data_IF_849831480263
#
_entry.id   IF_849831480263
#
_cell.length_a   1.000
_cell.length_b   1.000
_cell.length_c   1.000
_cell.angle_alpha   90.00
_cell.angle_beta   90.00
_cell.angle_gamma   90.00
#
_symmetry.space_group_name_H-M   'P 1'
#
loop_
_entity.id
_entity.type
_entity.pdbx_description
1 polymer ?
#
# COMPACT_ATOMS: atom_id res chain seq x y z
N UNK A 1 12.85 1.33 -17.64
CA UNK A 1 12.76 1.77 -16.38
C UNK A 1 11.59 3.28 -16.47
N UNK A 2 11.29 3.68 -17.04
CA UNK A 2 10.77 4.93 -16.98
C UNK A 2 9.19 4.46 -17.18
N UNK A 3 8.80 4.04 -17.57
CA UNK A 3 7.82 3.17 -18.32
C UNK A 3 7.03 1.93 -17.17
N UNK A 4 8.48 1.76 -16.44
CA UNK A 4 7.74 0.90 -14.89
C UNK A 4 7.70 1.33 -14.40
N UNK A 5 8.33 2.68 -14.15
CA UNK A 5 8.17 3.22 -13.15
C UNK A 5 7.29 4.29 -12.99
N UNK A 6 6.63 4.96 -13.95
CA UNK A 6 5.52 5.89 -14.09
C UNK A 6 4.17 5.40 -14.56
N UNK A 7 4.16 3.70 -14.56
CA UNK A 7 3.42 3.76 -15.59
C UNK A 7 2.54 4.16 -17.17
N UNK A 8 3.27 5.40 -17.59
CA UNK A 8 2.87 6.24 -18.61
C UNK A 8 2.57 5.31 -19.91
N UNK A 9 1.40 5.28 -20.52
CA UNK A 9 1.26 4.73 -21.90
C UNK A 9 2.34 5.24 -22.82
N UNK A 10 2.27 4.31 -23.90
CA UNK A 10 3.38 4.89 -25.41
C UNK A 10 2.93 6.07 -25.64
N UNK A 11 1.81 6.04 -26.47
CA UNK A 11 1.63 7.57 -26.98
C UNK A 11 1.77 8.95 -25.42
N UNK A 12 1.84 8.27 -24.51
CA UNK A 12 2.49 9.46 -23.08
C UNK A 12 4.05 9.45 -23.41
N UNK A 13 4.64 8.09 -23.41
CA UNK A 13 6.21 8.19 -23.05
C UNK A 13 6.63 8.71 -24.87
N UNK A 14 6.00 9.32 -25.98
CA UNK A 14 7.02 9.36 -27.11
C UNK A 14 6.87 10.69 -27.34
N UNK A 15 5.54 11.31 -26.11
CA UNK A 15 5.50 12.86 -25.94
C UNK A 15 5.97 13.54 -25.10
N UNK A 16 6.80 13.01 -24.33
CA UNK A 16 7.84 13.57 -23.29
C UNK A 16 8.82 14.51 -24.41
N UNK A 17 8.60 15.75 -24.01
CA UNK A 17 9.77 16.53 -25.02
C UNK A 17 10.84 16.91 -24.43
N UNK A 18 12.14 17.41 -25.04
CA UNK A 18 13.74 17.67 -24.13
C UNK A 18 13.33 18.53 -23.44
N UNK A 19 12.33 19.37 -23.21
CA UNK A 19 12.38 20.41 -22.31
C UNK A 19 11.11 20.16 -21.13
N UNK A 20 11.17 18.57 -20.81
CA UNK A 20 10.00 17.95 -19.96
C UNK A 20 10.28 18.56 -18.51
N UNK A 21 11.24 19.32 -18.08
CA UNK A 21 11.18 19.32 -16.93
C UNK A 21 10.36 20.33 -15.87
N UNK A 22 9.88 20.13 -14.96
CA UNK A 22 8.22 21.15 -14.61
C UNK A 22 9.19 21.65 -13.57
N UNK A 23 9.43 22.49 -12.48
CA UNK A 23 9.90 23.29 -11.53
C UNK A 23 9.51 22.23 -10.28
N UNK A 24 10.40 21.57 -9.77
CA UNK A 24 10.63 20.74 -8.26
C UNK A 24 9.90 21.18 -7.15
N UNK A 25 8.97 20.62 -6.81
CA UNK A 25 8.61 20.94 -5.19
C UNK A 25 8.87 20.89 -4.02
N UNK A 26 9.72 20.99 -3.07
CA UNK A 26 10.17 21.16 -1.94
C UNK A 26 8.75 20.37 -1.08
N UNK A 27 8.40 19.67 -0.04
CA UNK A 27 7.22 19.32 0.75
C UNK A 27 7.96 19.60 1.95
N UNK A 28 7.11 19.07 2.93
CA UNK A 28 6.79 19.33 4.11
C UNK A 28 7.79 17.83 4.73
N UNK A 29 8.74 18.04 5.41
CA UNK A 29 9.68 16.22 5.45
C UNK A 29 10.99 16.61 4.95
N UNK A 30 10.88 17.55 4.10
CA UNK A 30 12.20 17.60 3.36
C UNK A 30 12.50 16.77 1.69
N UNK A 31 11.43 16.23 1.50
CA UNK A 31 11.01 15.42 0.45
C UNK A 31 10.74 16.42 -1.01
N UNK A 32 11.83 15.83 -1.66
CA UNK A 32 11.62 16.75 -3.45
C UNK A 32 10.65 16.28 -3.97
N UNK A 33 9.50 16.82 -4.72
CA UNK A 33 8.59 16.06 -5.50
C UNK A 33 8.95 16.93 -7.29
N UNK A 34 10.17 15.82 -8.01
CA UNK A 34 10.33 15.67 -9.17
C UNK A 34 9.07 15.31 -10.21
N UNK A 35 9.01 16.51 -10.70
CA UNK A 35 7.83 16.49 -12.28
C UNK A 35 8.12 16.85 -13.11
N UNK A 36 7.18 16.37 -14.35
CA UNK A 36 8.03 16.26 -15.94
C UNK A 36 6.83 16.73 -16.68
N UNK A 37 6.68 16.65 -17.72
CA UNK A 37 5.42 16.84 -18.67
C UNK A 37 5.58 16.12 -19.96
N UNK A 38 4.37 15.56 -20.65
CA UNK A 38 4.01 14.73 -21.21
C UNK A 38 2.87 15.50 -22.56
N UNK A 39 2.36 15.42 -23.40
CA UNK A 39 1.47 15.43 -24.06
C UNK A 39 0.39 13.98 -23.76
N UNK A 40 -1.08 14.28 -23.73
CA UNK A 40 -1.75 13.09 -23.90
C UNK A 40 -2.80 13.26 -24.99
N UNK A 41 -2.49 12.16 -25.72
CA UNK A 41 -3.33 12.21 -27.28
C UNK A 41 -4.35 11.58 -27.17
N UNK A 42 -5.07 10.54 -26.22
CA UNK A 42 -5.77 9.79 -26.28
C UNK A 42 -7.43 10.53 -25.48
N UNK A 43 -8.14 11.12 -26.53
CA UNK A 43 -9.58 10.64 -25.71
C UNK A 43 -9.60 12.74 -25.97
N UNK A 44 -8.81 13.50 -26.54
CA UNK A 44 -8.89 14.61 -26.39
C UNK A 44 -8.51 15.67 -27.98
N UNK A 45 -8.31 16.85 -28.03
CA UNK A 45 -8.88 17.15 -29.70
C UNK A 45 -7.53 17.62 -30.05
N UNK A 46 -7.89 17.63 -31.36
CA UNK A 46 -6.25 17.54 -32.06
C UNK A 46 -4.98 18.18 -31.61
N UNK A 47 -3.96 17.66 -31.79
CA UNK A 47 -2.51 18.17 -31.24
C UNK A 47 -2.38 18.38 -29.63
N UNK A 48 -3.29 17.39 -28.96
CA UNK A 48 -2.88 16.64 -26.99
C UNK A 48 -3.04 17.48 -26.64
N UNK A 49 -2.98 17.47 -25.27
CA UNK A 49 -3.08 18.22 -24.07
C UNK A 49 -1.90 17.82 -22.56
N UNK A 50 -1.25 19.15 -22.97
CA UNK A 50 -0.34 18.77 -21.84
C UNK A 50 -0.48 18.69 -20.19
N UNK A 51 0.28 17.44 -20.38
CA UNK A 51 -0.36 16.84 -18.64
C UNK A 51 1.43 16.58 -17.78
N UNK A 52 0.73 16.53 -16.44
CA UNK A 52 2.03 16.64 -15.83
C UNK A 52 1.93 15.24 -14.75
N UNK A 53 3.26 14.57 -14.66
CA UNK A 53 3.41 13.36 -14.04
C UNK A 53 4.30 13.45 -12.74
N UNK A 54 4.14 13.15 -11.30
CA UNK A 54 4.63 13.85 -10.68
C UNK A 54 5.78 11.93 -10.24
N UNK A 55 7.08 12.20 -10.68
CA UNK A 55 7.73 11.08 -10.98
C UNK A 55 8.86 11.36 -9.75
N UNK A 56 9.58 9.52 -9.45
CA UNK A 56 10.67 9.21 -8.59
C UNK A 56 11.69 10.07 -9.18
N UNK A 57 12.70 10.56 -7.90
CA UNK A 57 14.56 10.88 -8.49
C UNK A 57 14.85 10.51 -9.84
N UNK A 58 14.81 8.96 -9.60
CA UNK A 58 15.49 7.98 -10.58
C UNK A 58 15.06 8.13 -12.39
N UNK A 59 13.37 8.55 -12.10
CA UNK A 59 12.68 8.78 -13.75
C UNK A 59 13.47 9.95 -14.27
N UNK A 60 13.63 11.08 -13.32
CA UNK A 60 13.68 12.15 -13.44
C UNK A 60 15.36 12.02 -14.11
N UNK A 61 16.85 11.66 -13.62
CA UNK A 61 17.92 11.55 -14.04
C UNK A 61 18.04 10.88 -14.96
N UNK A 62 17.21 10.10 -15.23
CA UNK A 62 17.30 8.63 -17.18
C UNK A 62 16.96 9.60 -18.08
N UNK A 63 15.53 10.61 -17.64
CA UNK A 63 14.94 11.29 -18.79
C UNK A 63 16.25 12.13 -19.12
N UNK A 64 16.46 12.89 -18.28
CA UNK A 64 17.75 13.73 -18.05
C UNK A 64 18.87 13.56 -18.85
N UNK A 65 19.23 11.76 -18.56
CA UNK A 65 20.15 11.17 -19.39
C UNK A 65 20.10 10.95 -21.00
N UNK A 66 18.94 10.48 -20.92
CA UNK A 66 18.24 10.60 -22.32
C UNK A 66 18.15 11.45 -23.20
N UNK A 67 17.88 12.91 -22.65
CA UNK A 67 18.53 13.86 -23.42
C UNK A 67 19.59 14.46 -23.60
N UNK A 68 20.98 13.93 -22.62
CA UNK A 68 22.14 13.97 -23.53
C UNK A 68 22.54 12.88 -24.29
N UNK A 69 22.33 12.18 -24.18
CA UNK A 69 22.33 11.01 -25.11
C UNK A 69 21.95 11.28 -26.40
N UNK A 70 20.91 12.35 -27.08
CA UNK A 70 20.36 12.38 -27.97
C UNK A 70 21.59 12.69 -29.37
N UNK A 71 21.67 12.06 -30.27
CA UNK A 71 22.74 12.18 -30.94
C UNK A 71 22.20 13.91 -31.90
N UNK A 72 21.02 14.11 -32.49
CA UNK A 72 20.61 15.20 -33.16
C UNK A 72 19.83 16.54 -32.32
N UNK A 73 20.76 17.56 -32.41
CA UNK A 73 20.17 18.81 -30.89
C UNK A 73 18.85 19.12 -31.48
N UNK A 74 18.55 19.19 -32.56
CA UNK A 74 16.81 19.35 -33.60
C UNK A 74 16.06 18.84 -32.54
N UNK A 75 16.05 17.60 -32.06
CA UNK A 75 14.73 17.11 -31.49
C UNK A 75 13.69 17.12 -30.51
N UNK A 76 13.14 17.16 -30.70
CA UNK A 76 11.81 17.67 -29.96
C UNK A 76 11.67 16.64 -28.98
N UNK A 77 11.26 15.90 -28.90
CA UNK A 77 11.16 14.78 -28.21
C UNK A 77 12.26 13.72 -27.52
N UNK A 78 12.30 13.21 -26.43
CA UNK A 78 13.44 12.73 -26.16
C UNK A 78 13.10 10.93 -26.67
N UNK A 79 11.94 10.36 -26.91
CA UNK A 79 11.88 9.32 -27.68
C UNK A 79 10.81 9.88 -28.86
N UNK A 80 12.14 9.25 -29.97
CA UNK A 80 11.38 10.00 -31.04
C UNK A 80 10.17 8.74 -31.21
N UNK A 81 9.33 9.03 -32.25
CA UNK A 81 7.96 8.31 -32.73
C UNK A 81 8.22 7.19 -32.98
N UNK A 82 9.31 6.74 -33.74
CA UNK A 82 10.20 5.63 -34.81
C UNK A 82 11.25 4.78 -33.56
N UNK A 83 11.28 5.25 -32.85
CA UNK A 83 12.34 5.34 -31.86
C UNK A 83 12.11 3.95 -30.49
N UNK A 84 10.65 3.94 -29.92
CA UNK A 84 10.16 3.02 -28.71
C UNK A 84 10.12 1.53 -29.52
N UNK A 85 10.84 0.66 -29.50
CA UNK A 85 10.38 -0.32 -29.94
C UNK A 85 10.78 -1.21 -28.63
N UNK A 86 9.33 -1.31 -27.55
CA UNK A 86 9.09 -1.60 -26.57
C UNK A 86 9.73 -2.93 -26.05
N UNK A 87 9.33 -3.95 -27.40
CA UNK A 87 9.82 -5.52 -27.58
C UNK A 87 11.10 -5.49 -27.42
N UNK A 88 11.93 -4.74 -28.44
CA UNK A 88 13.30 -5.04 -28.20
C UNK A 88 14.16 -4.21 -27.14
N UNK A 89 13.55 -3.60 -26.23
CA UNK A 89 14.22 -2.74 -25.09
C UNK A 89 13.99 -3.86 -24.00
N UNK A 90 12.82 -4.17 -24.00
CA UNK A 90 12.47 -5.24 -23.10
C UNK A 90 13.81 -6.50 -23.27
N UNK A 91 13.70 -7.18 -24.60
CA UNK A 91 14.77 -8.23 -24.85
C UNK A 91 16.27 -7.79 -24.61
N UNK A 92 16.27 -6.17 -24.52
CA UNK A 92 17.79 -6.32 -24.18
C UNK A 92 17.66 -6.01 -22.81
N UNK A 93 17.38 -5.37 -22.11
CA UNK A 93 17.23 -5.12 -20.82
C UNK A 93 17.25 -6.35 -19.89
N UNK A 94 16.29 -7.62 -20.85
CA UNK A 94 16.21 -8.68 -19.94
C UNK A 94 17.77 -9.85 -20.25
N UNK A 95 18.28 -9.36 -21.40
CA UNK A 95 19.72 -9.97 -22.18
C UNK A 95 20.50 -9.41 -20.76
N UNK A 96 20.96 -8.15 -20.78
CA UNK A 96 21.48 -7.50 -19.70
C UNK A 96 21.45 -7.66 -17.85
N UNK A 97 20.20 -7.98 -17.65
CA UNK A 97 19.88 -7.97 -16.05
C UNK A 97 20.25 -9.83 -16.06
N UNK A 98 20.14 -10.88 -16.92
CA UNK A 98 20.56 -12.13 -16.88
C UNK A 98 21.73 -12.30 -17.29
N UNK A 99 22.58 -11.37 -17.70
CA UNK A 99 23.97 -11.46 -18.08
C UNK A 99 24.40 -11.43 -16.85
N UNK A 100 26.00 -11.63 -16.78
CA UNK A 100 26.96 -11.37 -15.81
C UNK A 100 27.18 -10.47 -15.44
N UNK A 101 26.96 -8.74 -16.18
CA UNK A 101 26.58 -7.33 -15.24
C UNK A 101 25.30 -7.63 -14.27
N UNK A 102 24.46 -7.91 -14.58
CA UNK A 102 23.39 -8.38 -13.76
C UNK A 102 23.17 -9.14 -12.39
N UNK A 103 24.05 -10.46 -12.58
CA UNK A 103 24.48 -11.30 -11.87
C UNK A 103 25.44 -10.91 -10.68
N UNK A 104 26.44 -9.61 -10.96
CA UNK A 104 27.57 -9.26 -10.38
C UNK A 104 26.46 -7.96 -9.64
N UNK A 105 25.62 -7.84 -10.09
CA UNK A 105 25.13 -6.55 -9.05
C UNK A 105 23.71 -6.79 -8.53
N UNK A 106 23.60 -8.61 -8.07
CA UNK A 106 22.41 -9.10 -7.28
C UNK A 106 21.58 -9.50 -7.85
N UNK A 107 20.99 -9.09 -8.93
CA UNK A 107 19.82 -8.48 -9.95
C UNK A 107 19.09 -10.52 -9.85
N UNK A 108 17.82 -10.46 -9.53
CA UNK A 108 17.22 -11.81 -9.76
C UNK A 108 17.16 -11.69 -11.31
N UNK A 109 17.07 -12.77 -12.10
CA UNK A 109 16.82 -13.33 -13.32
C UNK A 109 15.56 -12.75 -13.85
N UNK A 110 15.64 -12.09 -14.72
CA UNK A 110 13.61 -11.69 -14.82
C UNK A 110 13.65 -12.34 -16.15
N UNK A 111 12.64 -13.96 -15.84
CA UNK A 111 12.22 -14.88 -16.67
C UNK A 111 11.78 -14.42 -18.00
N UNK A 112 11.73 -16.14 -18.71
CA UNK A 112 11.07 -15.30 -20.33
C UNK A 112 9.53 -15.21 -20.12
N UNK A 113 9.33 -14.55 -21.08
CA UNK A 113 8.04 -14.63 -21.35
C UNK A 113 7.30 -12.86 -22.07
N UNK A 114 6.23 -12.66 -22.07
CA UNK A 114 5.63 -11.54 -22.77
C UNK A 114 5.45 -10.43 -21.75
N UNK A 115 6.38 -9.13 -21.72
CA UNK A 115 6.34 -8.36 -21.17
C UNK A 115 5.59 -7.05 -22.28
N UNK A 116 4.80 -6.34 -21.70
CA UNK A 116 4.29 -5.15 -22.13
C UNK A 116 4.02 -4.09 -21.25
N UNK A 117 3.32 -2.90 -21.87
CA UNK A 117 3.30 -1.60 -21.21
C UNK A 117 1.88 -1.39 -20.59
N UNK A 118 1.25 -1.93 -20.71
CA UNK A 118 -0.64 -2.46 -20.40
C UNK A 118 -0.27 -3.56 -18.90
N UNK A 119 0.43 -4.66 -19.13
CA UNK A 119 0.87 -5.60 -18.01
C UNK A 119 1.79 -4.60 -16.60
N UNK A 120 3.03 -3.73 -17.16
CA UNK A 120 3.95 -3.39 -16.08
C UNK A 120 3.07 -2.08 -15.82
N UNK A 121 2.05 -1.03 -16.06
CA UNK A 121 1.21 -0.61 -15.85
C UNK A 121 0.12 -0.67 -14.79
N UNK A 122 -0.20 -2.25 -15.20
CA UNK A 122 -0.82 -3.05 -13.97
C UNK A 122 -0.07 -3.24 -12.50
N UNK A 123 0.99 -4.06 -12.99
CA UNK A 123 1.64 -4.50 -11.73
C UNK A 123 1.86 -3.27 -10.83
N UNK A 124 2.37 -1.97 -11.27
CA UNK A 124 2.34 -0.59 -10.77
C UNK A 124 1.25 -0.08 -10.03
N UNK A 125 0.06 -0.12 -10.47
CA UNK A 125 -0.84 -0.09 -9.66
C UNK A 125 -1.50 -1.05 -8.91
N UNK A 126 -1.09 -2.28 -8.91
CA UNK A 126 -1.14 -3.53 -7.64
C UNK A 126 -0.39 -2.84 -6.67
N UNK A 127 0.57 -3.17 -6.84
CA UNK A 127 1.71 -2.47 -5.97
C UNK A 127 1.86 -0.93 -5.39
N UNK A 128 1.02 -0.33 -5.74
CA UNK A 128 0.49 1.06 -5.29
C UNK A 128 -1.27 1.20 -4.48
N UNK A 129 -1.79 0.32 -5.04
CA UNK A 129 -2.65 -0.13 -4.16
C UNK A 129 -2.81 -0.98 -2.88
N UNK A 130 -1.94 -1.91 -3.30
CA UNK A 130 -1.35 -2.33 -2.27
C UNK A 130 -0.87 -1.69 -0.66
N UNK A 131 -0.44 -0.20 -1.08
CA UNK A 131 -0.04 0.51 -0.23
C UNK A 131 -1.27 0.86 0.85
N UNK A 132 -1.05 1.16 2.44
CA UNK A 132 -1.74 2.60 2.60
C UNK A 132 -2.28 3.74 1.49
N UNK A 133 -3.80 3.66 2.01
CA UNK A 133 -4.34 4.59 0.71
C UNK A 133 -4.05 4.59 -0.39
N UNK A 134 -3.18 3.51 -0.71
CA UNK A 134 -2.62 3.42 -2.24
C UNK A 134 -3.74 3.07 -3.28
N UNK A 135 -4.68 3.17 -2.94
CA UNK A 135 -5.90 3.13 -4.31
C UNK A 135 -6.45 4.14 -4.87
N UNK A 136 -6.68 5.03 -4.03
CA UNK A 136 -6.36 6.42 -4.77
C UNK A 136 -5.17 7.12 -4.92
N UNK A 137 -4.06 6.66 -4.58
CA UNK A 137 -2.90 7.48 -5.24
C UNK A 137 -2.44 6.77 -6.61
N UNK A 138 -2.74 5.43 -6.41
CA UNK A 138 -2.66 4.63 -8.32
C UNK A 138 -3.88 4.99 -9.04
N UNK A 139 -4.34 5.07 -8.91
CA UNK A 139 -5.83 6.02 -9.45
C UNK A 139 -5.45 7.74 -10.04
N UNK A 140 -5.05 8.42 -9.20
CA UNK A 140 -4.30 9.38 -9.08
C UNK A 140 -3.15 9.49 -10.14
N UNK A 141 -2.21 8.89 -9.63
CA UNK A 141 -0.68 9.00 -10.03
C UNK A 141 -1.12 8.37 -11.54
N UNK A 142 -1.92 7.23 -11.83
CA UNK A 142 -1.86 6.41 -13.35
C UNK A 142 -3.24 7.51 -14.02
N UNK A 143 -3.69 8.26 -13.89
CA UNK A 143 -4.76 9.41 -13.98
C UNK A 143 -6.25 8.47 -14.50
N UNK A 144 -6.58 7.95 -13.58
CA UNK A 144 -7.93 7.46 -13.90
C UNK A 144 -8.75 8.17 -13.23
N UNK A 145 -7.88 9.27 -12.40
CA UNK A 145 -9.29 10.12 -11.60
C UNK A 145 -8.22 11.52 -11.75
N UNK A 146 -8.94 12.53 -11.47
CA UNK A 146 -8.16 14.18 -11.84
C UNK A 146 -7.21 14.47 -10.08
N UNK A 147 -6.35 15.37 -9.99
CA UNK A 147 -6.06 15.87 -8.96
C UNK A 147 -7.11 17.03 -8.71
N UNK A 148 -7.81 17.50 -9.71
CA UNK A 148 -8.28 18.53 -9.77
C UNK A 148 -10.22 18.00 -8.65
N UNK A 149 -10.28 16.44 -8.69
CA UNK A 149 -11.33 15.86 -8.31
C UNK A 149 -11.22 15.46 -6.82
N UNK A 150 -9.76 15.61 -6.49
CA UNK A 150 -9.23 15.23 -5.24
C UNK A 150 -9.42 16.33 -4.21
N UNK A 151 -9.08 17.78 -4.77
CA UNK A 151 -9.58 18.47 -3.81
C UNK A 151 -10.60 19.55 -3.49
N UNK A 152 -11.67 18.93 -4.76
CA UNK A 152 -12.94 19.58 -4.79
C UNK A 152 -13.61 18.65 -4.03
N UNK A 153 -14.22 18.64 -2.63
CA UNK A 153 -15.47 18.10 -1.94
C UNK A 153 -16.01 17.29 -2.76
N UNK A 154 -16.37 16.05 -1.88
CA UNK A 154 -17.51 15.20 -2.15
C UNK A 154 -19.02 16.11 -2.83
N UNK A 155 -19.53 15.72 -3.88
CA UNK A 155 -21.01 15.33 -4.40
C UNK A 155 -20.94 15.14 -5.49
N UNK A 156 -21.59 14.02 -6.06
CA UNK A 156 -22.66 14.06 -7.27
C UNK A 156 -22.67 12.13 -6.94
N UNK A 157 -24.11 12.19 -7.02
CA UNK A 157 -24.82 10.43 -7.14
C UNK A 157 -24.33 10.58 -8.61
N UNK A 158 -24.68 9.33 -8.90
CA UNK A 158 -25.10 8.50 -10.29
C UNK A 158 -23.80 8.41 -11.11
N UNK A 159 -23.07 8.99 -11.54
CA UNK A 159 -21.82 9.15 -12.93
C UNK A 159 -20.96 8.10 -12.93
N UNK A 160 -20.08 7.66 -13.16
CA UNK A 160 -18.77 6.71 -13.35
C UNK A 160 -18.12 7.01 -12.30
N UNK A 161 -18.47 7.41 -11.72
CA UNK A 161 -17.78 7.91 -9.70
C UNK A 161 -18.16 6.97 -9.04
N UNK A 162 -19.43 6.87 -9.14
CA UNK A 162 -20.81 5.76 -8.14
C UNK A 162 -20.52 4.61 -8.47
N UNK A 163 -20.06 3.54 -9.65
CA UNK A 163 -19.64 2.73 -10.39
C UNK A 163 -17.96 2.96 -10.00
N UNK A 164 -17.72 3.57 -9.75
CA UNK A 164 -16.22 3.74 -9.52
C UNK A 164 -15.91 3.22 -7.99
N UNK A 165 -16.62 3.92 -7.16
CA UNK A 165 -16.88 3.69 -5.49
C UNK A 165 -17.48 2.21 -5.26
N UNK A 166 -18.23 2.22 -6.07
CA UNK A 166 -18.62 0.90 -5.79
C UNK A 166 -18.14 -0.49 -5.94
N UNK A 167 -16.66 -0.32 -6.96
CA UNK A 167 -15.98 -1.04 -7.88
C UNK A 167 -14.80 -0.78 -6.27
N UNK A 168 -14.51 0.25 -6.15
CA UNK A 168 -13.39 0.35 -4.74
C UNK A 168 -14.10 -0.31 -3.67
N UNK A 169 -15.50 0.08 -3.14
CA UNK A 169 -15.92 -0.69 -1.93
C UNK A 169 -15.58 -2.43 -2.36
N UNK A 170 -15.98 -2.98 -2.93
CA UNK A 170 -15.90 -4.31 -3.48
C UNK A 170 -14.71 -4.79 -3.21
N UNK A 171 -13.81 -4.22 -3.81
CA UNK A 171 -12.14 -4.97 -3.94
C UNK A 171 -11.71 -4.80 -2.33
N UNK A 172 -12.09 -3.45 -1.30
CA UNK A 172 -11.65 -3.38 0.01
C UNK A 172 -12.56 -4.24 0.44
N UNK A 173 -13.53 -4.70 0.08
CA UNK A 173 -14.31 -5.68 0.87
C UNK A 173 -13.42 -7.09 0.26
N UNK A 174 -13.09 -7.55 -0.80
CA UNK A 174 -12.85 -8.85 -1.08
C UNK A 174 -11.26 -8.87 0.13
N UNK A 175 -10.61 -7.99 -0.30
CA UNK A 175 -9.46 -7.42 0.61
C UNK A 175 -9.53 -7.65 2.29
N UNK A 176 -10.58 -7.05 2.84
CA UNK A 176 -10.90 -7.31 3.99
C UNK A 176 -11.26 -8.57 4.80
N UNK A 177 -12.34 -9.42 3.56
CA UNK A 177 -12.65 -10.90 3.83
C UNK A 177 -11.36 -11.37 3.78
N UNK A 178 -10.41 -11.54 2.74
CA UNK A 178 -9.53 -12.66 2.28
C UNK A 178 -8.66 -12.41 4.27
N UNK A 179 -8.01 -10.93 5.13
CA UNK A 179 -7.53 -10.56 5.52
C UNK A 179 -8.09 -11.50 6.99
N UNK A 180 -9.41 -11.42 6.95
CA UNK A 180 -10.38 -11.79 8.02
C UNK A 180 -10.46 -13.64 8.18
N UNK A 181 -10.29 -14.13 6.62
CA UNK A 181 -10.03 -15.52 6.38
C UNK A 181 -8.78 -16.22 6.74
N UNK A 182 -7.52 -15.28 6.90
CA UNK A 182 -6.13 -15.65 6.92
C UNK A 182 -6.35 -15.41 8.27
N UNK A 183 -6.66 -14.25 9.10
CA UNK A 183 -6.41 -13.99 10.64
C UNK A 183 -7.32 -15.54 11.37
N UNK A 184 -8.53 -15.72 10.45
CA UNK A 184 -9.23 -16.98 11.40
C UNK A 184 -8.61 -18.36 11.29
N UNK A 185 -7.42 -18.63 9.97
CA UNK A 185 -6.38 -19.90 9.79
C UNK A 185 -5.88 -19.60 10.97
N UNK A 186 -4.87 -18.96 11.03
CA UNK A 186 -3.83 -18.02 12.18
C UNK A 186 -4.49 -18.98 13.56
N UNK A 187 -5.59 -18.24 13.70
CA UNK A 187 -6.52 -19.26 14.96
C UNK A 187 -6.79 -20.13 14.74
N UNK A 188 -6.75 -20.74 13.88
CA UNK A 188 -7.27 -22.39 13.98
C UNK A 188 -5.65 -23.12 13.95
N UNK A 189 -4.43 -22.45 13.98
CA UNK A 189 -3.57 -23.06 14.11
C UNK A 189 -3.18 -22.96 15.84
N UNK A 190 -3.54 -21.88 16.16
CA UNK A 190 -3.18 -21.67 17.55
C UNK A 190 -2.66 -20.17 17.83
N UNK A 191 -2.64 -19.78 16.64
CA UNK A 191 -1.58 -18.44 16.37
C UNK A 191 -2.80 -17.14 16.40
N UNK A 192 -2.36 -16.20 17.56
CA UNK A 192 -3.27 -14.98 17.92
C UNK A 192 -2.58 -13.77 17.70
N UNK A 193 -2.87 -12.47 17.46
CA UNK A 193 -2.60 -11.42 16.50
C UNK A 193 -2.15 -10.75 17.79
N UNK A 194 -1.43 -9.98 18.47
CA UNK A 194 -0.79 -9.09 18.96
C UNK A 194 -2.06 -7.68 19.11
N UNK A 195 -1.80 -7.15 20.26
CA UNK A 195 -2.53 -6.16 21.05
C UNK A 195 -3.58 -6.39 21.73
N UNK A 196 -4.49 -5.31 21.84
CA UNK A 196 -5.47 -5.35 22.75
C UNK A 196 -6.65 -6.01 22.62
N UNK A 197 -6.90 -6.02 21.00
CA UNK A 197 -8.54 -6.28 20.24
C UNK A 197 -8.22 -7.94 20.25
N UNK A 198 -7.08 -8.29 20.16
CA UNK A 198 -6.45 -10.09 20.02
C UNK A 198 -7.75 -10.94 20.94
N UNK A 199 -8.07 -10.50 21.89
CA UNK A 199 -9.06 -11.52 22.67
C UNK A 199 -10.31 -11.38 21.93
N UNK A 200 -11.02 -10.61 21.92
CA UNK A 200 -12.19 -10.14 21.36
C UNK A 200 -12.34 -10.43 19.97
N UNK A 201 -11.38 -10.61 19.27
CA UNK A 201 -10.87 -11.26 18.10
C UNK A 201 -11.45 -12.85 18.14
N UNK A 202 -10.56 -13.67 19.34
CA UNK A 202 -10.11 -14.69 19.46
C UNK A 202 -11.80 -15.42 19.69
N UNK A 203 -12.17 -14.62 20.19
CA UNK A 203 -13.41 -15.25 21.27
C UNK A 203 -15.09 -14.85 20.23
N UNK A 204 -14.79 -13.70 19.23
CA UNK A 204 -15.18 -14.63 17.81
C UNK A 204 -15.33 -15.42 16.99
N UNK A 205 -14.01 -15.34 16.70
CA UNK A 205 -13.55 -16.98 16.08
C UNK A 205 -13.79 -18.27 16.52
N UNK A 206 -13.68 -18.42 18.02
CA UNK A 206 -14.84 -19.39 18.46
C UNK A 206 -15.54 -19.87 18.16
N UNK A 207 -17.05 -18.77 18.10
CA UNK A 207 -18.15 -18.80 18.31
C UNK A 207 -18.49 -18.76 16.57
N UNK A 208 -17.25 -18.99 15.61
CA UNK A 208 -17.63 -18.95 14.22
C UNK A 208 -17.43 -20.47 14.05
N UNK A 209 -16.60 -21.15 14.79
CA UNK A 209 -16.27 -22.45 15.19
C UNK A 209 -17.31 -23.54 15.64
N UNK A 210 -17.60 -22.64 16.85
CA UNK A 210 -18.67 -23.51 17.51
C UNK A 210 -20.08 -23.61 16.74
N UNK A 211 -20.04 -22.24 15.41
CA UNK A 211 -21.28 -22.44 14.39
C UNK A 211 -21.47 -23.34 13.81
N UNK A 212 -19.98 -23.61 13.02
CA UNK A 212 -19.77 -24.16 11.94
C UNK A 212 -19.38 -26.07 12.70
N UNK A 213 -19.38 -26.03 13.60
CA UNK A 213 -19.77 -27.64 14.58
C UNK A 213 -20.94 -27.95 14.34
N UNK A 214 -21.87 -27.08 14.75
CA UNK A 214 -23.47 -27.06 14.92
C UNK A 214 -24.17 -27.41 13.44
N UNK A 215 -23.64 -26.83 12.21
CA UNK A 215 -24.03 -26.99 10.95
C UNK A 215 -23.86 -27.72 10.30
N UNK A 216 -22.54 -28.71 10.84
CA UNK A 216 -21.60 -30.21 10.31
C UNK A 216 -22.46 -31.57 10.98
N UNK A 217 -23.12 -30.98 12.51
CA UNK A 217 -23.54 -31.85 12.93
C UNK A 217 -25.47 -32.16 12.52
N UNK A 218 -26.18 -31.11 11.77
CA UNK A 218 -27.64 -30.95 10.94
C UNK A 218 -27.05 -31.50 9.54
N UNK A 219 -26.12 -31.19 9.09
CA UNK A 219 -25.97 -31.96 7.64
C UNK A 219 -24.78 -32.24 7.31
N UNK A 220 -24.71 -33.72 7.68
CA UNK A 220 -23.32 -34.33 7.35
C UNK A 220 -22.79 -34.78 5.99
N UNK A 221 -23.38 -34.22 4.85
CA UNK A 221 -23.25 -34.20 3.60
C UNK A 221 -22.52 -33.05 3.11
N UNK A 222 -22.61 -31.40 3.88
CA UNK A 222 -21.79 -30.36 4.09
C UNK A 222 -20.04 -30.32 3.82
N UNK A 223 -19.42 -31.11 2.75
CA UNK A 223 -17.87 -30.78 3.39
C UNK A 223 -17.83 -29.03 3.84
N UNK A 224 -17.45 -28.73 4.87
CA UNK A 224 -17.04 -27.54 5.09
C UNK A 224 -16.83 -26.46 3.77
N UNK A 225 -18.01 -25.88 4.12
CA UNK A 225 -17.72 -24.96 2.84
C UNK A 225 -17.08 -24.01 2.62
N UNK A 226 -16.29 -23.21 2.10
CA UNK A 226 -15.56 -22.59 2.12
C UNK A 226 -16.18 -20.73 2.23
N UNK A 227 -17.52 -21.58 1.62
CA UNK A 227 -18.39 -20.26 1.13
C UNK A 227 -19.20 -20.11 2.35
N UNK A 228 -19.59 -21.33 3.34
CA UNK A 228 -20.15 -21.03 5.03
C UNK A 228 -19.34 -19.92 6.23
N UNK A 229 -17.68 -20.19 5.99
CA UNK A 229 -16.70 -19.83 6.89
C UNK A 229 -17.18 -18.22 5.93
N UNK A 230 -16.71 -18.13 4.84
CA UNK A 230 -16.62 -16.63 4.41
C UNK A 230 -18.34 -15.68 4.90
N UNK A 231 -19.15 -16.59 4.95
CA UNK A 231 -20.52 -16.15 5.27
C UNK A 231 -20.65 -15.38 6.63
N UNK A 232 -19.96 -16.36 7.28
CA UNK A 232 -19.75 -15.84 8.86
C UNK A 232 -19.05 -15.23 9.37
N UNK A 233 -17.54 -15.41 8.77
CA UNK A 233 -16.51 -14.14 8.56
C UNK A 233 -16.61 -12.58 7.99
N UNK A 234 -17.32 -12.61 6.94
CA UNK A 234 -18.04 -11.28 6.12
C UNK A 234 -18.63 -10.38 7.07
N UNK A 235 -19.19 -10.20 8.04
CA UNK A 235 -20.08 -9.31 9.33
C UNK A 235 -18.87 -8.88 9.76
N UNK A 236 -17.74 -9.51 10.43
CA UNK A 236 -16.65 -9.04 10.67
C UNK A 236 -15.81 -8.32 9.57
N UNK A 237 -15.48 -8.70 8.33
CA UNK A 237 -14.78 -7.95 7.35
C UNK A 237 -15.10 -6.86 6.77
N UNK A 238 -16.42 -6.28 6.69
CA UNK A 238 -16.95 -5.50 6.56
C UNK A 238 -16.88 -4.05 8.08
N UNK A 239 -16.11 -4.33 9.13
CA UNK A 239 -15.77 -3.39 9.76
C UNK A 239 -14.88 -3.32 9.81
N UNK A 240 -13.74 -4.08 9.36
CA UNK A 240 -12.03 -3.96 9.37
C UNK A 240 -11.78 -2.85 8.64
N UNK A 241 -10.53 -2.30 9.24
CA UNK A 241 -10.63 -0.79 8.84
C UNK A 241 -8.45 -0.90 8.62
N UNK A 242 -8.41 -0.79 8.02
CA UNK A 242 -6.46 -0.79 7.62
C UNK A 242 -5.76 0.14 8.01
N UNK A 243 -5.35 0.60 9.26
CA UNK A 243 -4.15 1.37 9.43
C UNK A 243 -2.74 0.94 9.03
N UNK A 244 -2.03 1.88 8.98
CA UNK A 244 0.01 1.27 9.09
C UNK A 244 -0.20 0.58 9.99
N UNK A 245 -0.11 1.26 11.49
CA UNK A 245 0.25 0.15 12.58
C UNK A 245 -0.66 -0.50 12.93
N UNK A 246 -1.60 -1.25 12.80
CA UNK A 246 -2.48 -1.58 12.99
C UNK A 246 -3.99 -2.17 12.03
N UNK A 247 -4.69 -3.22 12.27
CA UNK A 247 -6.26 -4.02 12.23
C UNK A 247 -6.74 -3.23 12.83
N UNK A 248 -7.81 -2.22 12.47
CA UNK A 248 -9.26 -1.80 13.44
C UNK A 248 -10.28 -2.70 13.05
N UNK A 249 -10.68 -3.54 13.84
CA UNK A 249 -11.40 -4.37 13.43
C UNK A 249 -13.17 -3.60 13.85
N UNK A 250 -12.98 -2.51 14.26
CA UNK A 250 -14.10 -1.10 14.44
C UNK A 250 -15.87 -1.55 14.75
N UNK A 251 -15.62 -2.65 15.33
CA UNK A 251 -17.23 -3.33 15.44
C UNK A 251 -18.48 -2.28 16.20
N UNK A 252 -18.14 -1.92 17.34
CA UNK A 252 -18.38 -0.61 18.14
C UNK A 252 -17.82 0.53 18.58
N UNK A 253 -18.20 1.63 17.78
CA UNK A 253 -17.35 2.68 17.82
C UNK A 253 -17.81 3.51 19.36
N UNK A 254 -18.32 2.77 20.03
CA UNK A 254 -18.36 3.66 21.83
C UNK A 254 -17.52 3.36 22.47
N UNK A 255 -16.36 1.86 21.66
CA UNK A 255 -15.28 1.17 22.39
C UNK A 255 -14.01 2.12 22.10
N UNK A 256 -14.23 2.58 20.05
CA UNK A 256 -13.04 3.40 19.35
C UNK A 256 -12.65 4.43 20.43
N UNK A 257 -11.36 4.51 20.53
CA UNK A 257 -10.45 5.04 21.41
C UNK A 257 -10.32 6.54 20.57
N UNK A 258 -9.78 6.32 19.52
CA UNK A 258 -9.85 7.72 18.49
C UNK A 258 -11.13 8.38 18.42
N UNK A 259 -12.49 8.17 18.65
CA UNK A 259 -13.51 8.78 18.90
C UNK A 259 -13.42 9.46 19.94
N UNK A 260 -12.73 8.45 21.13
CA UNK A 260 -13.12 8.95 22.74
C UNK A 260 -12.05 10.55 22.55
N UNK A 261 -10.99 9.85 22.39
CA UNK A 261 -9.71 11.34 22.14
C UNK A 261 -10.46 12.70 21.18
N UNK A 262 -11.12 12.57 20.12
CA UNK A 262 -11.82 13.47 19.48
C UNK A 262 -12.76 14.00 19.88
N UNK A 263 -13.36 13.50 21.15
CA UNK A 263 -14.88 13.82 21.50
C UNK A 263 -15.99 13.92 20.57
N UNK A 264 -15.99 13.08 19.68
CA UNK A 264 -16.68 12.76 18.90
C UNK A 264 -17.79 11.94 18.87
N UNK A 265 -19.13 12.42 18.55
CA UNK A 265 -20.62 11.94 18.82
C UNK A 265 -20.61 10.43 18.21
N UNK A 266 -20.95 9.78 18.40
CA UNK A 266 -20.75 8.42 17.94
C UNK A 266 -22.30 7.90 17.67
N UNK A 267 -22.31 7.45 16.50
CA UNK A 267 -23.82 7.28 15.40
C UNK A 267 -23.64 6.05 14.97
N UNK A 268 -24.39 5.41 14.32
CA UNK A 268 -24.56 4.92 13.24
C UNK A 268 -23.63 4.80 12.32
N UNK A 269 -23.62 6.05 11.54
CA UNK A 269 -22.26 5.62 10.33
C UNK A 269 -21.14 6.75 10.80
N UNK A 270 -20.97 6.09 12.08
CA UNK A 270 -19.42 6.51 12.12
C UNK A 270 -18.69 5.84 11.76
N UNK A 271 -17.08 6.37 11.39
CA UNK A 271 -15.81 5.78 10.77
C UNK A 271 -15.09 6.17 11.94
N UNK A 272 -14.11 5.16 11.83
CA UNK A 272 -12.87 5.16 12.58
C UNK A 272 -11.67 6.41 12.24
N UNK A 273 -11.35 7.52 13.24
CA UNK A 273 -10.38 8.92 12.60
C UNK A 273 -8.64 7.81 12.44
N UNK A 274 -8.77 7.71 11.75
CA UNK A 274 -6.68 7.49 11.83
C UNK A 274 -6.19 8.43 12.54
N UNK A 275 -5.98 9.44 11.59
CA UNK A 275 -4.59 10.62 12.60
C UNK A 275 -4.96 10.31 14.17
N UNK A 276 -6.45 9.89 14.44
CA UNK A 276 -6.27 9.90 16.03
C UNK A 276 -6.13 8.68 16.85
N UNK A 277 -5.53 7.87 15.82
CA UNK A 277 -5.73 6.26 16.36
C UNK A 277 -4.42 6.09 17.33
N UNK A 278 -4.57 5.39 18.52
CA UNK A 278 -4.04 4.93 19.48
C UNK A 278 -4.28 3.95 19.22
N UNK A 279 -3.67 2.99 18.74
CA UNK A 279 -3.72 1.00 18.39
C UNK A 279 -3.08 0.43 19.32
N UNK A 280 -2.49 1.07 20.26
CA UNK A 280 -1.28 0.70 21.56
C UNK A 280 -2.31 0.00 22.52
N UNK A 281 -3.41 0.76 22.76
CA UNK A 281 -4.43 0.90 23.84
C UNK A 281 -6.18 0.79 23.28
N UNK A 282 -6.18 0.76 22.06
CA UNK A 282 -7.55 0.41 21.42
C UNK A 282 -8.09 -0.82 21.49
N UNK A 283 -9.10 -1.75 22.17
CA UNK A 283 -9.48 -2.42 22.31
C UNK A 283 -10.13 -3.29 21.07
N UNK A 284 -9.94 -2.38 19.89
CA UNK A 284 -10.48 -2.71 18.42
C UNK A 284 -9.40 -2.63 18.02
N UNK A 285 -7.63 -3.20 18.06
CA UNK A 285 -7.40 -2.76 17.39
C UNK A 285 -5.72 -3.78 17.33
N UNK A 286 -5.77 -4.75 16.86
CA UNK A 286 -4.37 -5.81 16.84
C UNK A 286 -3.37 -5.47 15.90
N UNK A 287 -2.40 -6.25 16.16
CA UNK A 287 -0.88 -6.47 15.51
C UNK A 287 -0.73 -7.43 14.79
N UNK A 288 -0.31 -7.09 13.98
CA UNK A 288 0.18 -8.28 12.92
C UNK A 288 1.38 -8.14 12.71
N UNK A 289 2.35 -9.12 11.88
CA UNK A 289 3.54 -9.16 11.24
C UNK A 289 3.91 -8.12 10.26
N UNK A 290 3.24 -7.53 9.66
CA UNK A 290 3.27 -6.56 8.93
C UNK A 290 3.28 -5.02 9.15
N UNK A 291 2.98 -4.81 10.34
CA UNK A 291 2.76 -3.84 11.45
C UNK A 291 4.32 -3.77 12.54
N UNK A 292 5.30 -4.82 12.53
CA UNK A 292 6.28 -4.51 13.13
C UNK A 292 7.14 -3.88 12.88
N UNK A 293 7.69 -3.28 11.66
CA UNK A 293 8.56 -2.08 11.13
C UNK A 293 8.09 -1.11 11.31
N UNK A 294 6.65 -0.81 11.03
CA UNK A 294 6.44 0.50 11.76
C UNK A 294 6.78 0.81 12.94
N UNK A 295 6.17 -0.33 13.77
CA UNK A 295 6.82 -0.32 15.59
C UNK A 295 8.03 -0.15 16.03
N UNK A 296 9.02 -1.36 15.17
CA UNK A 296 9.93 -1.02 15.61
C UNK A 296 10.85 0.51 15.32
N UNK A 297 10.88 1.17 13.96
CA UNK A 297 10.91 2.35 13.64
C UNK A 297 10.56 3.56 14.29
N UNK A 298 9.56 3.58 15.07
CA UNK A 298 8.49 4.08 16.19
C UNK A 298 9.60 3.88 17.54
N UNK A 299 10.01 2.65 17.81
CA UNK A 299 10.79 2.68 19.21
C UNK A 299 12.31 3.20 18.69
N UNK A 300 13.07 2.98 17.89
CA UNK A 300 14.01 3.75 17.23
C UNK A 300 14.01 5.35 17.15
N UNK A 301 13.29 5.92 16.20
CA UNK A 301 12.90 6.95 16.89
C UNK A 301 13.04 7.70 17.67
N UNK A 302 12.30 7.47 18.81
CA UNK A 302 11.98 7.59 20.18
C UNK A 302 12.88 7.72 20.70
N UNK A 303 14.17 6.74 20.85
CA UNK A 303 15.26 6.28 21.41
C UNK A 303 15.93 7.72 20.65
N UNK A 304 16.53 8.01 19.61
CA UNK A 304 16.51 9.28 19.08
C UNK A 304 16.62 10.19 19.75
N UNK A 305 15.40 10.55 20.06
CA UNK A 305 14.43 12.02 20.57
C UNK A 305 14.93 12.04 22.09
N UNK A 306 15.20 10.94 22.74
CA UNK A 306 15.40 10.88 24.16
C UNK A 306 16.57 11.40 24.47
N UNK A 307 17.63 10.40 23.32
CA UNK A 307 18.87 11.22 23.63
C UNK A 307 19.34 12.40 22.88
N UNK A 308 18.16 13.00 22.17
CA UNK A 308 18.27 14.17 22.16
C UNK A 308 18.19 15.49 23.08
N UNK A 309 17.41 14.76 23.73
CA UNK A 309 16.57 15.90 25.04
C UNK A 309 17.49 16.25 26.04
N UNK A 310 17.66 17.93 26.50
CA UNK A 310 18.28 18.54 27.16
C UNK A 310 17.86 17.62 28.85
N UNK A 311 18.85 17.62 29.45
CA UNK A 311 18.89 16.79 31.04
C UNK A 311 17.46 17.52 31.87
N UNK A 312 17.38 18.68 31.55
CA UNK A 312 16.41 19.93 32.29
C UNK A 312 15.20 19.82 32.04
N UNK A 313 15.10 18.40 30.49
CA UNK A 313 13.39 18.80 30.76
C UNK A 313 12.93 17.42 31.07
N UNK A 314 12.53 17.07 32.32
CA UNK A 314 12.23 15.52 32.85
C UNK A 314 10.95 15.14 32.13
N UNK A 315 10.06 15.85 32.24
CA UNK A 315 8.36 15.77 32.36
C UNK A 315 8.34 14.96 30.65
N UNK A 316 8.92 15.84 29.40
CA UNK A 316 9.23 15.59 27.93
C UNK A 316 10.28 14.29 28.08
N UNK A 317 10.81 13.93 29.02
CA UNK A 317 11.67 12.85 28.43
C UNK A 317 10.98 11.53 29.23
N UNK A 318 10.28 11.77 30.39
CA UNK A 318 9.03 10.40 30.92
C UNK A 318 7.95 10.65 29.90
N UNK A 319 7.94 11.23 29.11
CA UNK A 319 6.69 10.83 28.12
C UNK A 319 7.41 10.10 27.23
N UNK A 320 7.94 10.51 26.41
CA UNK A 320 9.02 10.01 25.36
C UNK A 320 9.56 8.34 25.84
N UNK A 321 9.36 8.26 26.92
CA UNK A 321 10.43 7.21 27.98
C UNK A 321 8.49 6.00 27.92
N UNK A 322 7.85 6.67 27.86
CA UNK A 322 6.72 6.02 27.87
C UNK A 322 5.80 5.52 26.41
N UNK A 323 6.14 6.31 25.64
CA UNK A 323 5.95 6.06 24.09
C UNK A 323 7.01 4.98 23.93
N UNK A 324 8.47 5.09 24.18
CA UNK A 324 8.69 3.83 23.81
C UNK A 324 8.73 2.92 24.26
N UNK A 325 8.09 2.41 25.78
CA UNK A 325 8.29 1.32 26.14
C UNK A 325 6.69 0.74 25.87
N UNK A 326 5.86 1.39 25.03
CA UNK A 326 4.59 0.69 24.79
C UNK A 326 5.20 0.59 22.80
N UNK A 327 6.13 1.18 21.99
CA UNK A 327 6.30 0.68 21.06
C UNK A 327 7.09 -0.62 20.99
N UNK A 328 8.14 -0.77 21.76
CA UNK A 328 9.01 -2.06 22.10
C UNK A 328 7.77 -2.96 22.02
N UNK A 329 6.83 -2.97 23.77
CA UNK A 329 6.32 -3.82 24.23
C UNK A 329 5.29 -4.49 22.82
N UNK A 330 4.49 -3.40 21.76
CA UNK A 330 3.96 -4.02 20.53
C UNK A 330 4.83 -4.84 19.59
N UNK A 331 6.32 -4.10 19.32
CA UNK A 331 7.12 -5.38 18.55
C UNK A 331 7.13 -6.48 19.47
N UNK A 332 7.78 -6.62 20.54
CA UNK A 332 8.12 -7.82 21.59
C UNK A 332 6.74 -9.10 21.45
N UNK A 333 5.18 -8.19 21.69
CA UNK A 333 4.09 -8.72 21.71
C UNK A 333 3.72 -9.77 19.88
N UNK A 334 4.43 -8.70 19.11
CA UNK A 334 4.23 -9.80 17.59
C UNK A 334 5.29 -10.57 17.70
N UNK A 335 6.47 -9.96 18.07
CA UNK A 335 7.66 -10.99 18.20
C UNK A 335 7.05 -12.78 18.82
N UNK A 336 6.40 -12.08 19.97
CA UNK A 336 5.75 -13.83 20.82
C UNK A 336 4.60 -14.19 19.86
N UNK A 337 3.65 -13.59 19.35
CA UNK A 337 2.80 -14.46 18.50
C UNK A 337 3.34 -14.94 17.14
N UNK A 338 4.23 -14.56 16.24
CA UNK A 338 4.50 -15.07 14.86
C UNK A 338 6.39 -15.07 15.13
N UNK A 339 6.82 -15.44 15.91
CA UNK A 339 8.47 -15.59 16.03
C UNK A 339 9.32 -14.32 15.50
N UNK A 340 10.09 -13.71 16.09
CA UNK A 340 11.16 -12.84 15.80
C UNK A 340 11.47 -13.06 14.06
N UNK A 341 11.10 -11.68 13.46
CA UNK A 341 11.71 -11.28 12.14
C UNK A 341 13.01 -11.98 11.37
N UNK A 342 13.04 -12.62 10.84
CA UNK A 342 14.62 -13.05 10.55
C UNK A 342 15.34 -11.77 10.27
N UNK A 343 16.48 -11.63 11.53
CA UNK A 343 17.62 -10.63 10.96
C UNK A 343 18.45 -11.08 10.36
N UNK A 344 18.35 -11.85 9.40
CA UNK A 344 19.48 -11.77 8.60
C UNK A 344 18.16 -12.51 7.15
N UNK A 345 18.50 -11.99 6.27
CA UNK A 345 19.22 -12.17 4.97
C UNK A 345 18.87 -13.07 3.86
N UNK A 346 18.97 -12.45 2.70
CA UNK A 346 19.03 -13.29 1.28
C UNK A 346 17.62 -13.90 1.17
N UNK A 347 17.67 -14.06 -0.12
CA UNK A 347 15.81 -15.16 -0.86
C UNK A 347 16.59 -16.85 -0.87
N UNK A 348 15.73 -17.66 -0.01
CA UNK A 348 15.07 -18.76 -0.91
C UNK A 348 14.04 -19.10 -0.84
N UNK A 349 13.28 -19.12 -2.08
CA UNK A 349 11.74 -19.57 -1.99
C UNK A 349 12.10 -20.66 -1.92
N UNK A 350 10.55 -21.41 -1.49
CA UNK A 350 10.22 -22.99 -0.79
C UNK A 350 10.85 -23.80 -2.26
N UNK A 351 11.53 -24.76 -1.70
CA UNK A 351 11.93 -25.77 -2.92
C UNK A 351 10.59 -26.83 -2.69
N UNK A 352 10.14 -26.74 -3.89
CA UNK A 352 8.73 -27.45 -4.56
C UNK A 352 9.89 -28.72 -4.74
N UNK A 353 8.97 -29.50 -3.74
CA UNK A 353 8.67 -31.50 -4.47
C UNK A 353 7.39 -31.43 -4.89
#
# INVERSE_FOLDING_TARGET
MVAALTGMRMSELVEIPTDFRLPSQTVAGGLTRHRIRSKRIKGVKHGGEWDEWVVVEEVHQALELMGRLLDDPGETHLIGEHNLNYGWRVHFLRQWVNGEDGQRLGLAPIPDGQVNLRMLRRTLALELAHRPGGLLAAKVALKHVSVTTTEGYAARPGGQQSIFMAEVGKEEQNRNLELTLQAFRDYQQGILPAGPGARDLAEFFASVDGQLAELAKKSPTVKRGDREVTSLLAKRAKTLHLGVANYCWFIDPAKALCLKIAGAPVTKDSQPMAGMCDSARCPQATHHPCHRPVWAESADTSKVFIASIPRGNKAERQRLEAELARAERVVSEIDAAYGPADQKGDGDGPADQ
#
